data_IF_196975137386
#
_entry.id   IF_196975137386
#
_cell.length_a   1.000
_cell.length_b   1.000
_cell.length_c   1.000
_cell.angle_alpha   90.00
_cell.angle_beta   90.00
_cell.angle_gamma   90.00
#
_symmetry.space_group_name_H-M   'P 1'
#
loop_
_entity.id
_entity.type
_entity.pdbx_description
1 polymer ?
#
# COMPACT_ATOMS: atom_id res chain seq x y z
N UNK A 1 -22.88 5.41 -16.93
CA UNK A 1 -21.90 6.54 -16.59
C UNK A 1 -21.07 7.06 -17.63
N UNK A 2 -20.73 8.18 -17.91
CA UNK A 2 -19.94 9.22 -18.42
C UNK A 2 -18.33 8.10 -18.43
N UNK A 3 -17.66 7.95 -19.19
CA UNK A 3 -16.57 7.05 -19.56
C UNK A 3 -15.82 7.44 -18.16
N UNK A 4 -15.46 9.08 -18.15
CA UNK A 4 -14.10 9.57 -17.18
C UNK A 4 -14.55 9.16 -15.63
N UNK A 5 -15.86 9.17 -15.45
CA UNK A 5 -16.41 9.28 -14.10
C UNK A 5 -16.14 7.67 -13.52
N UNK A 6 -16.13 7.03 -14.67
CA UNK A 6 -16.12 5.64 -14.68
C UNK A 6 -14.84 5.34 -14.22
N UNK A 7 -13.80 5.82 -15.04
CA UNK A 7 -12.13 5.83 -14.58
C UNK A 7 -11.97 6.37 -13.45
N UNK A 8 -12.62 7.60 -13.03
CA UNK A 8 -12.33 7.89 -11.78
C UNK A 8 -12.67 7.08 -10.82
N UNK A 9 -13.84 6.38 -10.58
CA UNK A 9 -14.31 5.29 -9.36
C UNK A 9 -13.22 3.74 -9.54
N UNK A 10 -12.94 3.87 -10.82
CA UNK A 10 -12.12 2.82 -10.72
C UNK A 10 -10.98 2.70 -10.11
N UNK A 11 -10.18 4.04 -10.41
CA UNK A 11 -8.95 4.44 -9.76
C UNK A 11 -8.88 4.65 -8.17
N UNK A 12 -10.17 5.17 -8.22
CA UNK A 12 -10.56 5.18 -6.43
C UNK A 12 -10.29 3.74 -5.81
N UNK A 13 -11.12 3.24 -6.43
CA UNK A 13 -11.49 1.63 -5.66
C UNK A 13 -10.19 0.77 -6.06
N UNK A 14 -9.37 0.64 -7.30
CA UNK A 14 -7.96 0.20 -7.18
C UNK A 14 -6.63 0.40 -5.96
N UNK A 15 -6.99 2.10 -5.50
CA UNK A 15 -6.35 2.80 -5.04
C UNK A 15 -6.16 2.36 -3.57
N UNK A 16 -7.68 2.30 -3.04
CA UNK A 16 -8.30 1.30 -1.61
C UNK A 16 -7.80 0.34 -1.86
N UNK A 17 -8.54 -1.00 -2.80
CA UNK A 17 -8.34 -2.08 -2.77
C UNK A 17 -6.87 -2.64 -2.88
N UNK A 18 -5.64 -1.73 -3.13
CA UNK A 18 -4.23 -1.78 -3.15
C UNK A 18 -3.55 -1.68 -1.41
N UNK A 19 -3.78 -0.05 -1.11
CA UNK A 19 -3.50 -0.05 0.16
C UNK A 19 -4.50 -1.12 1.50
N UNK A 20 -5.77 -1.33 1.28
CA UNK A 20 -6.26 -2.10 2.06
C UNK A 20 -5.41 -3.93 2.07
N UNK A 21 -4.93 -4.23 0.55
CA UNK A 21 -3.99 -5.42 0.37
C UNK A 21 -2.57 -5.00 0.92
N UNK A 22 -2.10 -3.99 1.12
CA UNK A 22 -0.87 -3.69 1.48
C UNK A 22 -0.97 -3.79 3.70
N UNK A 23 -2.32 -3.45 3.80
CA UNK A 23 -2.34 -3.14 4.97
C UNK A 23 -2.28 -4.74 5.42
N UNK A 24 -3.31 -5.17 4.87
CA UNK A 24 -3.45 -6.76 5.22
C UNK A 24 -2.09 -7.80 5.41
N UNK A 25 -1.24 -7.91 4.62
CA UNK A 25 -0.17 -7.97 4.52
C UNK A 25 0.87 -7.60 5.46
N UNK A 26 1.01 -6.72 6.24
CA UNK A 26 1.65 -5.87 6.75
C UNK A 26 1.07 -6.26 8.48
N UNK A 27 -0.50 -6.21 8.42
CA UNK A 27 -0.92 -6.45 9.78
C UNK A 27 -0.72 -7.78 10.44
N UNK A 28 -0.56 -8.99 8.92
CA UNK A 28 -0.25 -10.34 9.12
C UNK A 28 1.27 -10.41 9.37
N UNK A 29 1.86 -10.24 8.72
CA UNK A 29 3.43 -9.74 8.96
C UNK A 29 3.95 -9.71 9.85
N UNK A 30 3.85 -7.64 10.48
CA UNK A 30 3.67 -7.86 12.03
C UNK A 30 3.57 -7.96 13.33
N UNK A 31 2.10 -8.37 13.05
CA UNK A 31 1.37 -8.76 14.25
C UNK A 31 1.43 -10.41 14.66
N UNK A 32 0.67 -11.05 13.44
CA UNK A 32 0.66 -12.60 13.44
C UNK A 32 1.75 -13.28 14.04
N UNK A 33 2.81 -12.70 13.17
CA UNK A 33 4.15 -13.68 13.50
C UNK A 33 5.00 -12.72 14.41
N UNK A 34 4.38 -11.66 15.35
CA UNK A 34 5.13 -11.16 16.58
C UNK A 34 6.84 -10.22 16.21
N UNK A 35 6.58 -9.64 14.35
CA UNK A 35 7.56 -9.34 14.01
C UNK A 35 7.68 -7.64 14.33
N UNK A 36 6.83 -7.24 14.53
CA UNK A 36 6.31 -5.53 14.91
C UNK A 36 6.72 -5.69 16.80
N UNK A 37 6.47 -6.51 17.36
CA UNK A 37 7.27 -6.36 19.06
C UNK A 37 8.33 -7.28 19.20
N UNK A 38 8.79 -6.15 19.98
CA UNK A 38 10.25 -6.19 20.56
C UNK A 38 10.21 -6.84 21.95
N UNK A 39 10.48 -8.49 21.79
CA UNK A 39 10.07 -9.74 23.35
C UNK A 39 11.63 -9.37 23.53
N UNK A 40 12.19 -8.49 24.66
CA UNK A 40 13.33 -8.50 25.28
C UNK A 40 14.46 -7.74 24.74
N UNK A 41 15.08 -8.20 22.87
CA UNK A 41 16.24 -8.17 22.33
C UNK A 41 15.66 -7.81 20.93
N UNK A 42 16.39 -7.13 20.04
CA UNK A 42 16.34 -6.98 18.86
C UNK A 42 16.67 -8.10 17.87
N UNK A 43 15.30 -8.80 17.67
CA UNK A 43 15.79 -10.11 16.19
C UNK A 43 15.59 -9.76 14.93
N UNK A 44 16.33 -10.04 14.18
CA UNK A 44 16.78 -10.29 12.69
C UNK A 44 15.74 -9.85 11.96
N UNK A 45 14.64 -10.40 12.72
CA UNK A 45 12.90 -10.99 11.86
C UNK A 45 12.74 -9.45 12.27
N UNK A 46 12.87 -8.86 12.95
CA UNK A 46 12.12 -7.29 13.27
C UNK A 46 12.64 -6.75 12.12
N UNK A 47 14.04 -6.31 12.23
CA UNK A 47 15.02 -5.97 11.40
C UNK A 47 14.65 -5.99 9.81
N UNK A 48 14.80 -7.33 9.26
CA UNK A 48 14.17 -7.60 7.91
C UNK A 48 12.65 -7.15 7.75
N UNK A 49 11.35 -7.10 8.91
CA UNK A 49 10.16 -6.64 8.63
C UNK A 49 9.99 -4.70 8.61
N UNK A 50 10.83 -3.96 9.25
CA UNK A 50 10.69 -2.86 9.12
C UNK A 50 11.94 -2.34 8.04
N UNK A 51 12.71 -3.02 7.58
CA UNK A 51 13.17 -2.65 6.20
C UNK A 51 12.13 -3.03 4.91
N UNK A 52 11.33 -3.94 4.99
CA UNK A 52 10.79 -4.32 4.22
C UNK A 52 9.59 -3.26 4.15
N UNK A 53 8.82 -3.02 5.65
CA UNK A 53 8.01 -2.11 5.77
C UNK A 53 8.17 -0.76 5.41
N UNK A 54 9.57 -0.20 5.51
CA UNK A 54 9.68 1.18 4.70
C UNK A 54 10.04 1.28 3.24
N UNK A 55 10.57 0.34 2.87
CA UNK A 55 10.95 0.16 1.54
C UNK A 55 9.37 -0.18 0.79
N UNK A 56 8.25 -1.12 1.41
CA UNK A 56 7.15 -1.69 0.68
C UNK A 56 6.05 -0.20 0.55
N UNK A 57 6.14 0.62 1.77
CA UNK A 57 5.52 2.16 2.00
C UNK A 57 5.74 2.96 0.64
N UNK A 58 7.42 3.05 0.94
CA UNK A 58 7.65 3.32 0.08
C UNK A 58 7.69 4.00 -1.84
N UNK A 59 7.41 2.35 -2.37
CA UNK A 59 7.37 1.81 -3.72
C UNK A 59 5.45 2.52 -3.38
N UNK A 60 5.05 2.05 -2.18
CA UNK A 60 3.16 2.40 -2.03
C UNK A 60 2.97 3.28 -2.71
N UNK A 61 3.52 4.28 -2.09
CA UNK A 61 3.50 6.42 -2.37
C UNK A 61 3.93 6.46 -3.67
N UNK A 62 5.13 5.82 -4.33
CA UNK A 62 5.76 6.40 -5.15
C UNK A 62 4.70 5.84 -6.62
N UNK A 63 4.10 4.55 -5.91
CA UNK A 63 2.96 4.38 -7.18
C UNK A 63 1.70 4.96 -6.89
N UNK A 64 1.82 5.29 -5.98
CA UNK A 64 0.28 6.36 -5.76
C UNK A 64 0.27 7.81 -6.23
N UNK A 65 1.09 8.42 -5.99
CA UNK A 65 1.68 9.72 -6.96
C UNK A 65 1.46 9.36 -8.33
N UNK A 66 2.49 8.31 -8.82
CA UNK A 66 2.14 7.78 -10.04
C UNK A 66 1.23 7.77 -11.23
N UNK A 67 0.15 7.08 -10.09
CA UNK A 67 -1.71 6.60 -10.44
C UNK A 67 -2.01 8.01 -10.46
N UNK A 68 -1.97 8.99 -9.93
CA UNK A 68 -2.70 10.32 -9.73
C UNK A 68 -2.09 11.49 -10.43
N UNK A 69 -0.67 11.36 -10.90
CA UNK A 69 -0.40 12.34 -11.73
C UNK A 69 -0.89 12.17 -13.29
N UNK A 70 -1.41 11.04 -13.43
CA UNK A 70 -1.91 10.59 -14.77
C UNK A 70 -3.53 11.30 -15.27
N UNK A 71 -3.38 12.35 -16.14
CA UNK A 71 -4.48 12.93 -16.58
C UNK A 71 -6.14 12.26 -16.56
N UNK A 72 -6.97 12.16 -16.12
CA UNK A 72 -7.74 11.37 -16.89
C UNK A 72 -9.22 12.44 -18.13
N UNK A 73 -9.15 12.05 -18.77
CA UNK A 73 -10.17 12.81 -19.88
C UNK A 73 -11.58 12.55 -19.61
N UNK A 74 -12.15 13.40 -19.25
CA UNK A 74 -13.66 13.30 -18.99
C UNK A 74 -14.86 13.63 -20.14
N UNK A 75 -14.19 13.61 -21.45
CA UNK A 75 -14.90 14.11 -22.38
C UNK A 75 -14.62 13.06 -23.70
N UNK A 76 -14.06 12.12 -23.42
CA UNK A 76 -14.09 10.45 -24.58
C UNK A 76 -15.36 9.59 -24.15
#
# INVERSE_FOLDING_TARGET
MEPGVREYLLRIVNTLSVGLFWLAINSTAGIMYDHAFFHGSITTGNIIFYCWFIVSFTLLLRWLIKLWSKPIDFEQ
#
